data_IF_523078649859
#
_entry.id   IF_523078649859
#
_cell.length_a   1.000
_cell.length_b   1.000
_cell.length_c   1.000
_cell.angle_alpha   90.00
_cell.angle_beta   90.00
_cell.angle_gamma   90.00
#
_symmetry.space_group_name_H-M   'P 1'
#
loop_
_entity.id
_entity.type
_entity.pdbx_description
1 polymer ?
#
# COMPACT_ATOMS: atom_id res chain seq x y z
N UNK A 1 -23.43 20.00 16.92
CA UNK A 1 -23.89 19.36 15.62
C UNK A 1 -22.55 18.72 15.81
N UNK A 2 -22.33 17.55 16.35
CA UNK A 2 -21.24 16.89 16.00
C UNK A 2 -20.80 16.11 15.07
N UNK A 3 -20.04 16.62 14.00
CA UNK A 3 -19.83 16.23 12.77
C UNK A 3 -18.52 14.58 12.73
N UNK A 4 -19.18 13.54 13.28
CA UNK A 4 -18.58 12.56 13.36
C UNK A 4 -17.93 11.77 12.13
N UNK A 5 -17.86 12.69 11.25
CA UNK A 5 -17.32 12.05 9.56
C UNK A 5 -15.86 12.13 9.73
N UNK A 6 -15.43 10.24 10.06
CA UNK A 6 -14.33 10.31 9.58
C UNK A 6 -14.28 10.09 8.07
N UNK A 7 -12.78 10.54 7.97
CA UNK A 7 -12.78 10.78 6.62
C UNK A 7 -12.12 9.22 5.56
N UNK A 8 -12.83 9.42 4.63
CA UNK A 8 -11.89 8.36 3.85
C UNK A 8 -10.74 8.00 3.68
N UNK A 9 -10.63 6.80 3.98
CA UNK A 9 -9.27 6.13 3.60
C UNK A 9 -9.32 5.46 2.58
N UNK A 10 -7.85 5.41 1.77
CA UNK A 10 -7.99 4.89 0.66
C UNK A 10 -6.59 3.72 0.84
N UNK A 11 -7.63 2.33 0.82
CA UNK A 11 -6.49 0.69 0.79
C UNK A 11 -6.05 0.73 -0.12
N UNK A 12 -5.15 0.97 -0.89
CA UNK A 12 -4.68 -0.01 -1.91
C UNK A 12 -3.47 -1.21 -1.65
N UNK A 13 -3.97 -2.56 -2.17
CA UNK A 13 -3.41 -3.63 -2.73
C UNK A 13 -3.28 -3.92 -4.17
N UNK A 14 -1.66 -4.47 -3.72
CA UNK A 14 -0.96 -4.54 -4.85
C UNK A 14 -0.56 -5.89 -5.08
N UNK A 15 -0.96 -6.55 -5.74
CA UNK A 15 -0.73 -8.12 -5.98
C UNK A 15 0.69 -8.06 -6.89
N UNK A 16 2.09 -8.01 -6.56
CA UNK A 16 2.94 -8.11 -7.01
C UNK A 16 3.16 -10.02 -7.47
N UNK A 17 3.45 -10.35 -8.89
CA UNK A 17 3.56 -11.23 -9.04
C UNK A 17 3.07 -12.19 -10.06
N UNK A 18 2.17 -11.32 -11.07
CA UNK A 18 1.84 -11.65 -12.08
C UNK A 18 -0.04 -12.16 -12.01
N UNK A 19 -1.05 -11.37 -11.31
CA UNK A 19 -2.17 -11.58 -11.41
C UNK A 19 -2.44 -12.02 -12.69
N UNK A 20 -3.30 -12.99 -12.77
CA UNK A 20 -3.70 -13.80 -14.17
C UNK A 20 -5.14 -13.30 -14.56
N UNK A 21 -5.70 -11.92 -14.95
CA UNK A 21 -6.79 -10.95 -14.90
C UNK A 21 -7.34 -12.13 -15.30
N UNK A 22 -6.96 -12.67 -16.74
CA UNK A 22 -8.56 -13.12 -17.20
C UNK A 22 -8.58 -14.67 -16.48
N UNK A 23 -8.21 -15.38 -15.53
CA UNK A 23 -8.18 -16.06 -14.33
C UNK A 23 -8.87 -15.18 -13.10
N UNK A 24 -8.89 -13.61 -13.19
CA UNK A 24 -9.46 -13.49 -12.07
C UNK A 24 -11.27 -12.39 -12.02
N UNK A 25 -10.85 -12.12 -13.51
CA UNK A 25 -12.31 -11.95 -14.04
C UNK A 25 -12.57 -12.65 -15.50
N UNK A 26 -13.28 -14.06 -15.61
CA UNK A 26 -13.38 -14.94 -16.41
C UNK A 26 -14.16 -14.66 -17.70
N UNK A 27 -13.68 -14.59 -19.15
CA UNK A 27 -14.59 -13.91 -19.76
C UNK A 27 -14.94 -15.45 -20.71
N UNK A 28 -15.58 -16.06 -19.78
CA UNK A 28 -16.13 -17.89 -19.78
C UNK A 28 -17.15 -17.89 -21.16
N UNK A 29 -17.52 -16.91 -21.81
CA UNK A 29 -18.21 -17.09 -22.66
C UNK A 29 -17.74 -16.91 -24.31
N UNK A 30 -15.98 -16.12 -24.32
CA UNK A 30 -15.44 -16.46 -25.01
C UNK A 30 -14.27 -17.97 -25.45
N UNK A 31 -14.97 -18.27 -26.91
CA UNK A 31 -14.21 -19.13 -27.26
C UNK A 31 -12.67 -19.18 -27.22
N UNK A 32 -12.13 -18.37 -27.80
CA UNK A 32 -10.85 -18.13 -27.65
C UNK A 32 -9.78 -17.64 -26.10
N UNK A 33 -10.72 -17.62 -25.19
CA UNK A 33 -10.73 -18.20 -23.67
C UNK A 33 -10.42 -19.35 -23.36
N UNK A 34 -11.11 -19.90 -24.00
CA UNK A 34 -10.96 -21.84 -23.79
C UNK A 34 -10.17 -22.43 -24.46
N UNK A 35 -9.85 -21.67 -25.81
CA UNK A 35 -9.25 -22.40 -26.57
C UNK A 35 -7.33 -22.15 -26.46
N UNK A 36 -6.92 -20.95 -26.28
CA UNK A 36 -6.02 -20.43 -25.73
C UNK A 36 -5.62 -21.15 -24.59
N UNK A 37 -6.27 -21.52 -23.74
CA UNK A 37 -6.07 -21.68 -22.35
C UNK A 37 -6.16 -23.08 -21.67
N UNK A 38 -5.65 -24.18 -22.41
CA UNK A 38 -5.71 -25.66 -22.22
C UNK A 38 -5.88 -26.13 -20.68
N UNK A 39 -4.78 -25.73 -20.21
CA UNK A 39 -4.23 -25.77 -19.05
C UNK A 39 -4.60 -25.56 -17.87
N UNK A 40 -4.77 -23.82 -18.11
CA UNK A 40 -5.41 -22.91 -16.70
C UNK A 40 -6.74 -22.70 -16.94
N UNK A 41 -7.40 -23.02 -17.82
CA UNK A 41 -9.07 -22.19 -17.61
C UNK A 41 -10.07 -22.74 -16.99
N UNK A 42 -10.77 -21.68 -16.40
CA UNK A 42 -11.54 -22.29 -15.79
C UNK A 42 -12.65 -22.71 -16.17
N UNK A 43 -13.52 -24.39 -15.81
CA UNK A 43 -14.71 -24.63 -16.47
C UNK A 43 -15.86 -23.68 -16.22
N UNK A 44 -16.58 -22.77 -17.44
CA UNK A 44 -17.59 -22.49 -17.46
C UNK A 44 -18.78 -22.53 -16.45
N UNK A 45 -19.28 -23.83 -16.34
CA UNK A 45 -20.07 -24.19 -15.39
C UNK A 45 -19.43 -23.58 -13.94
N UNK A 46 -18.19 -23.89 -13.14
CA UNK A 46 -17.70 -23.17 -12.54
C UNK A 46 -17.58 -21.58 -11.97
N UNK A 47 -17.72 -21.03 -12.96
CA UNK A 47 -17.33 -19.38 -12.86
C UNK A 47 -18.88 -18.82 -12.43
N UNK A 48 -18.54 -17.93 -11.55
CA UNK A 48 -19.53 -16.92 -10.66
C UNK A 48 -20.03 -15.83 -11.40
N UNK A 49 -21.07 -16.03 -12.28
CA UNK A 49 -21.94 -14.81 -13.12
C UNK A 49 -21.51 -13.68 -13.16
N UNK A 50 -21.25 -12.55 -13.51
CA UNK A 50 -21.29 -11.22 -13.07
C UNK A 50 -22.42 -10.79 -14.47
N UNK A 51 -22.05 -11.07 -15.38
CA UNK A 51 -23.58 -11.05 -16.93
C UNK A 51 -23.25 -12.51 -17.74
N UNK A 52 -23.52 -12.44 -18.69
CA UNK A 52 -23.99 -13.46 -19.92
C UNK A 52 -22.09 -13.79 -19.95
N UNK A 53 -21.38 -12.84 -20.31
CA UNK A 53 -20.16 -13.29 -20.94
C UNK A 53 -18.96 -13.11 -20.27
N UNK A 54 -18.88 -12.20 -18.43
CA UNK A 54 -18.35 -12.76 -17.77
C UNK A 54 -18.47 -12.54 -16.27
N UNK A 55 -17.73 -13.84 -15.79
CA UNK A 55 -17.97 -13.80 -13.85
C UNK A 55 -16.23 -13.91 -13.23
N UNK A 56 -16.34 -14.56 -12.15
CA UNK A 56 -15.22 -14.23 -11.60
C UNK A 56 -14.78 -15.52 -11.07
N UNK A 57 -13.57 -16.03 -11.14
CA UNK A 57 -13.28 -17.39 -10.21
C UNK A 57 -13.82 -17.72 -9.12
N UNK A 58 -14.51 -18.84 -9.03
CA UNK A 58 -14.77 -19.86 -7.66
C UNK A 58 -14.16 -19.36 -6.32
N UNK A 59 -12.88 -19.08 -6.45
CA UNK A 59 -12.36 -18.82 -5.58
C UNK A 59 -12.12 -17.20 -5.07
N UNK A 60 -13.12 -16.69 -5.63
CA UNK A 60 -13.39 -14.85 -5.55
C UNK A 60 -15.00 -14.78 -5.17
N UNK A 61 -15.52 -15.97 -4.59
CA UNK A 61 -17.28 -16.53 -3.85
C UNK A 61 -17.26 -14.84 -3.13
N UNK A 62 -16.30 -14.42 -1.81
CA UNK A 62 -16.56 -13.08 -1.58
C UNK A 62 -16.80 -12.32 -1.61
N UNK A 63 -15.99 -12.04 -2.71
CA UNK A 63 -15.81 -10.75 -3.39
C UNK A 63 -17.39 -10.71 -4.42
N UNK A 64 -17.56 -12.11 -4.57
CA UNK A 64 -18.56 -11.51 -5.60
C UNK A 64 -19.76 -11.67 -4.61
N UNK A 65 -20.50 -12.24 -3.29
CA UNK A 65 -21.35 -11.72 -2.62
C UNK A 65 -20.89 -10.13 -1.79
N UNK A 66 -20.15 -9.66 -2.40
CA UNK A 66 -19.71 -7.71 -2.34
C UNK A 66 -20.25 -6.91 -3.82
N UNK A 67 -20.01 -8.15 -4.83
CA UNK A 67 -20.44 -7.26 -6.29
C UNK A 67 -21.84 -7.23 -5.58
N UNK A 68 -22.50 -8.03 -5.56
CA UNK A 68 -24.16 -8.47 -5.64
C UNK A 68 -25.06 -7.58 -4.11
N UNK A 69 -24.21 -7.17 -3.72
CA UNK A 69 -24.34 -5.98 -2.51
C UNK A 69 -24.21 -4.46 -3.19
N UNK A 70 -23.59 -4.61 -4.46
CA UNK A 70 -23.18 -3.03 -5.18
C UNK A 70 -21.51 -2.59 -4.31
N UNK A 71 -21.19 -3.45 -3.70
CA UNK A 71 -19.92 -2.89 -3.20
C UNK A 71 -18.40 -3.25 -3.97
N UNK A 72 -18.32 -3.74 -5.11
CA UNK A 72 -17.81 -3.79 -6.28
C UNK A 72 -17.73 -3.22 -6.95
N UNK A 73 -16.86 -2.83 -7.75
CA UNK A 73 -16.46 -2.19 -9.20
C UNK A 73 -14.94 -3.04 -9.69
N UNK A 74 -15.58 -2.99 -11.28
CA UNK A 74 -14.07 -3.86 -12.29
C UNK A 74 -14.24 -2.78 -13.12
N UNK A 75 -13.12 -2.59 -13.29
CA UNK A 75 -12.70 -1.52 -14.59
C UNK A 75 -11.64 -2.39 -15.55
N UNK A 76 -11.96 -2.72 -16.67
CA UNK A 76 -11.13 -4.36 -17.40
C UNK A 76 -10.62 -2.65 -18.83
N UNK A 77 -9.35 -3.72 -18.87
CA UNK A 77 -8.69 -2.56 -20.22
C UNK A 77 -7.91 -1.72 -19.64
N UNK A 78 -7.36 -1.75 -18.28
CA UNK A 78 -6.61 -0.62 -18.06
C UNK A 78 -5.30 -0.96 -18.84
N UNK A 79 -4.62 0.00 -19.37
CA UNK A 79 -3.07 -0.30 -19.72
C UNK A 79 -2.36 1.26 -19.92
N UNK A 80 -1.50 1.26 -20.81
CA UNK A 80 -0.57 2.43 -21.07
C UNK A 80 -0.61 2.34 -22.56
N UNK A 81 -0.54 3.40 -23.52
CA UNK A 81 -0.44 3.80 -25.19
C UNK A 81 1.22 2.59 -25.56
N UNK A 82 1.19 2.37 -26.68
CA UNK A 82 2.61 1.60 -26.45
C UNK A 82 2.91 0.97 -25.52
N UNK A 83 2.69 -0.06 -24.99
CA UNK A 83 3.28 -1.27 -23.86
C UNK A 83 4.17 -1.42 -24.21
N UNK A 84 5.29 -1.39 -23.73
CA UNK A 84 6.78 -2.07 -23.43
C UNK A 84 6.83 -3.43 -22.93
N UNK A 85 7.76 -4.25 -23.52
CA UNK A 85 7.50 -5.58 -23.19
C UNK A 85 8.80 -6.05 -21.53
N UNK A 86 9.39 -4.88 -21.07
CA UNK A 86 10.28 -4.95 -19.91
C UNK A 86 9.74 -4.69 -18.62
N UNK A 87 9.78 -5.55 -18.40
CA UNK A 87 8.82 -5.80 -16.61
C UNK A 87 9.44 -4.50 -15.92
N UNK A 88 10.32 -4.40 -15.78
CA UNK A 88 10.74 -2.71 -15.02
C UNK A 88 10.42 -1.57 -15.17
N UNK A 89 10.39 -1.62 -16.31
CA UNK A 89 9.77 -0.04 -16.76
C UNK A 89 8.40 0.07 -16.89
N UNK A 90 7.46 -1.01 -17.10
CA UNK A 90 6.00 -1.14 -16.81
C UNK A 90 5.70 -1.23 -15.62
N UNK A 91 6.63 -1.70 -14.67
CA UNK A 91 6.08 -1.49 -13.06
C UNK A 91 6.20 -0.12 -12.68
N UNK A 92 7.25 0.35 -13.23
CA UNK A 92 7.99 2.00 -13.06
C UNK A 92 6.98 2.80 -13.35
N UNK A 93 6.40 2.69 -14.71
CA UNK A 93 5.08 3.42 -15.45
C UNK A 93 3.98 3.45 -14.44
N UNK A 94 3.58 2.20 -14.02
CA UNK A 94 2.02 2.20 -12.90
C UNK A 94 2.38 2.58 -11.42
N UNK A 95 3.58 2.66 -11.23
CA UNK A 95 3.80 3.14 -10.05
C UNK A 95 3.57 4.39 -9.88
N UNK A 96 4.71 5.46 -11.22
CA UNK A 96 5.07 6.67 -11.13
C UNK A 96 3.65 7.64 -12.15
N UNK A 97 2.66 6.51 -12.55
CA UNK A 97 1.62 7.49 -13.31
C UNK A 97 2.32 8.01 -15.14
N UNK A 98 3.94 7.44 -15.24
CA UNK A 98 4.49 8.05 -16.28
C UNK A 98 5.10 7.54 -17.68
N UNK A 99 4.24 7.23 -18.36
CA UNK A 99 4.22 6.83 -19.70
C UNK A 99 5.45 6.89 -20.84
N UNK A 100 6.12 8.26 -20.72
CA UNK A 100 6.99 8.91 -21.66
C UNK A 100 8.34 9.22 -21.11
N UNK A 101 8.24 9.94 -20.00
CA UNK A 101 9.92 9.83 -19.00
C UNK A 101 10.00 9.07 -18.19
N UNK A 102 11.08 9.30 -17.62
CA UNK A 102 11.60 8.65 -16.02
C UNK A 102 10.72 9.48 -15.29
N UNK A 103 9.41 8.44 -14.39
CA UNK A 103 8.76 8.92 -13.42
C UNK A 103 9.62 9.38 -12.39
N UNK A 104 9.90 10.66 -11.73
CA UNK A 104 10.50 10.62 -10.27
C UNK A 104 10.12 10.77 -9.11
N UNK A 105 8.59 10.25 -9.09
CA UNK A 105 7.80 10.39 -7.73
C UNK A 105 6.54 9.58 -8.40
N UNK A 106 5.97 8.64 -7.20
CA UNK A 106 5.29 7.60 -7.33
C UNK A 106 3.67 8.46 -7.48
N UNK A 107 2.83 7.76 -7.85
CA UNK A 107 1.36 8.57 -7.69
C UNK A 107 0.97 8.43 -6.30
N UNK A 108 1.35 7.64 -5.31
CA UNK A 108 0.29 7.71 -4.28
C UNK A 108 1.29 8.49 -3.63
N UNK A 109 2.33 8.62 -3.58
CA UNK A 109 3.39 9.72 -2.47
C UNK A 109 2.96 11.35 -3.38
N UNK A 110 2.42 11.64 -4.64
CA UNK A 110 1.83 12.85 -4.83
C UNK A 110 0.42 13.08 -4.21
N UNK A 111 -0.45 12.03 -4.37
CA UNK A 111 -1.59 11.92 -3.65
C UNK A 111 -1.49 12.14 -2.02
N UNK A 112 -0.70 12.13 -1.33
CA UNK A 112 -0.51 12.30 0.18
C UNK A 112 -0.05 13.33 0.04
N UNK A 113 1.07 13.91 -0.44
CA UNK A 113 1.38 15.55 -0.28
C UNK A 113 -0.04 16.22 -0.61
N UNK A 114 -0.89 15.80 -1.58
CA UNK A 114 -1.99 17.05 -1.92
C UNK A 114 -2.96 16.67 -0.56
N UNK A 115 -2.81 15.76 0.14
CA UNK A 115 -3.93 15.46 0.92
C UNK A 115 -3.42 16.32 2.23
N UNK A 116 -2.04 15.90 2.57
CA UNK A 116 -1.50 16.38 3.52
C UNK A 116 -0.10 17.79 3.36
N UNK A 117 -0.49 18.77 2.70
CA UNK A 117 0.19 19.60 2.16
C UNK A 117 1.32 20.31 3.20
N UNK A 118 1.17 20.26 4.81
CA UNK A 118 1.87 20.79 5.65
C UNK A 118 2.46 19.65 6.73
N UNK A 119 2.40 18.39 6.23
CA UNK A 119 2.79 17.16 6.42
C UNK A 119 2.54 17.37 8.45
N UNK A 120 1.60 17.48 8.62
CA UNK A 120 1.24 17.51 10.15
C UNK A 120 0.99 16.35 10.27
N UNK A 121 1.01 15.29 9.51
CA UNK A 121 0.59 13.69 10.44
C UNK A 121 1.95 12.80 9.81
N UNK A 122 2.63 12.46 10.58
CA UNK A 122 3.75 11.90 9.67
C UNK A 122 3.21 10.12 9.30
N UNK A 123 2.06 10.33 9.59
CA UNK A 123 1.30 8.23 9.09
C UNK A 123 0.08 8.83 8.61
N UNK A 124 -0.10 10.34 7.76
CA UNK A 124 -1.24 10.20 6.58
C UNK A 124 -1.10 9.04 5.75
N UNK A 125 0.02 8.88 4.87
CA UNK A 125 0.49 7.57 4.42
C UNK A 125 1.43 6.06 5.40
N UNK A 126 0.59 4.99 5.15
CA UNK A 126 1.03 3.91 6.04
C UNK A 126 1.14 2.65 4.84
N UNK A 127 2.64 2.18 4.80
CA UNK A 127 2.98 0.77 3.88
C UNK A 127 2.65 -0.51 4.90
N UNK A 128 2.30 -1.79 4.40
CA UNK A 128 2.47 -2.95 4.97
C UNK A 128 3.12 -3.86 4.41
N UNK A 129 4.38 -3.84 4.60
CA UNK A 129 5.50 -4.44 3.41
C UNK A 129 6.77 -3.82 4.03
N UNK A 130 8.04 -5.16 3.34
CA UNK A 130 9.00 -4.77 3.68
C UNK A 130 9.75 -3.44 2.47
N UNK A 131 10.11 -2.43 2.75
CA UNK A 131 10.67 -1.36 2.08
C UNK A 131 9.46 -0.80 1.46
N UNK A 132 10.22 0.71 1.08
CA UNK A 132 9.09 1.57 0.56
C UNK A 132 8.56 1.14 -0.92
N UNK A 133 7.35 0.88 -1.58
CA UNK A 133 6.90 0.69 -2.74
C UNK A 133 7.40 2.28 -3.82
N UNK A 134 7.48 1.89 -4.99
CA UNK A 134 7.71 3.21 -5.66
C UNK A 134 6.37 4.04 -5.72
N UNK A 135 5.19 3.56 -5.65
CA UNK A 135 4.08 4.29 -5.82
C UNK A 135 4.31 5.41 -4.43
N UNK A 136 4.90 5.06 -3.52
CA UNK A 136 4.69 5.77 -2.49
C UNK A 136 6.27 7.03 -2.21
N UNK A 137 7.06 6.56 -3.19
CA UNK A 137 8.13 7.85 -3.10
C UNK A 137 7.98 8.57 -3.69
N UNK A 138 8.02 10.00 -2.81
CA UNK A 138 7.71 11.43 -3.16
C UNK A 138 9.03 11.95 -2.11
N UNK A 139 9.53 12.92 -2.79
CA UNK A 139 10.26 14.23 -1.82
C UNK A 139 9.53 14.75 -0.93
N UNK A 140 10.13 14.68 0.68
CA UNK A 140 8.63 15.51 1.52
C UNK A 140 7.57 14.57 2.35
N UNK A 141 7.47 14.05 1.42
CA UNK A 141 6.39 12.85 1.96
C UNK A 141 6.63 11.59 2.70
N UNK A 142 7.00 11.94 4.65
CA UNK A 142 6.94 10.31 5.34
C UNK A 142 6.05 9.84 5.09
N UNK A 143 6.32 8.08 4.56
CA UNK A 143 5.69 7.11 4.56
C UNK A 143 5.62 5.71 5.69
N UNK A 144 5.53 5.73 6.65
CA UNK A 144 5.99 4.88 7.44
C UNK A 144 5.64 2.94 6.88
N UNK A 145 6.70 2.24 6.83
CA UNK A 145 6.40 1.13 6.26
C UNK A 145 7.00 0.12 7.18
N UNK A 146 5.91 -0.55 7.46
CA UNK A 146 5.73 -1.93 8.70
C UNK A 146 5.66 -2.95 8.02
N UNK A 147 6.64 -3.63 8.64
CA UNK A 147 7.12 -5.02 8.26
C UNK A 147 6.06 -5.96 9.26
N UNK A 148 6.17 -5.77 10.03
CA UNK A 148 5.24 -6.56 11.13
C UNK A 148 4.94 -5.03 12.38
N UNK A 149 3.55 -4.99 12.46
CA UNK A 149 3.64 -4.13 13.38
C UNK A 149 3.80 -4.00 14.82
N UNK A 150 3.54 -5.31 15.19
CA UNK A 150 3.64 -6.00 16.78
C UNK A 150 5.24 -5.60 17.08
N UNK A 151 6.57 -5.81 16.14
CA UNK A 151 7.85 -5.25 16.50
C UNK A 151 8.04 -4.10 15.75
N UNK A 152 7.50 -3.39 15.56
CA UNK A 152 8.08 -2.32 14.27
C UNK A 152 8.14 -0.97 15.48
N UNK A 153 9.70 -0.62 15.14
CA UNK A 153 10.05 0.58 15.91
C UNK A 153 11.66 0.19 15.63
N UNK A 154 11.99 1.88 15.80
CA UNK A 154 13.42 2.44 15.29
C UNK A 154 14.15 2.87 16.97
N UNK A 155 15.28 2.34 16.75
CA UNK A 155 16.13 2.26 17.79
C UNK A 155 15.87 1.91 19.26
N UNK A 156 14.88 0.46 19.13
CA UNK A 156 14.03 -0.16 19.99
C UNK A 156 15.00 -0.82 21.63
N UNK A 157 16.22 -0.47 21.19
CA UNK A 157 17.31 -0.95 22.34
C UNK A 157 17.69 0.31 23.38
N UNK A 158 17.43 1.47 22.84
CA UNK A 158 17.22 2.90 23.92
C UNK A 158 15.98 3.44 24.13
N UNK A 159 16.44 3.53 25.78
CA UNK A 159 14.83 3.50 26.35
C UNK A 159 14.63 4.42 26.39
N UNK A 160 15.48 5.99 26.77
CA UNK A 160 15.39 7.82 26.69
C UNK A 160 14.81 8.07 24.84
N UNK A 161 13.83 9.08 25.73
CA UNK A 161 13.93 9.78 24.14
C UNK A 161 14.87 10.72 23.44
N UNK A 162 15.38 11.58 24.93
CA UNK A 162 16.55 12.26 24.53
C UNK A 162 18.03 11.19 24.16
N UNK A 163 18.04 10.29 24.77
CA UNK A 163 18.66 9.15 24.19
C UNK A 163 18.36 8.81 22.38
N UNK A 164 17.58 8.52 22.46
CA UNK A 164 17.44 8.28 20.54
C UNK A 164 17.43 9.38 19.34
N UNK A 165 16.57 10.82 20.17
CA UNK A 165 16.74 11.61 19.57
C UNK A 165 18.43 11.95 19.69
N UNK A 166 19.26 12.17 20.71
CA UNK A 166 20.79 12.38 20.20
C UNK A 166 21.74 11.68 19.37
N UNK A 167 21.14 9.96 19.40
CA UNK A 167 21.68 8.79 18.83
C UNK A 167 21.11 8.88 17.22
N UNK A 168 20.05 9.73 16.69
CA UNK A 168 19.84 10.25 15.23
C UNK A 168 20.84 11.63 14.86
N UNK A 169 20.86 12.39 15.44
CA UNK A 169 21.85 13.78 15.90
C UNK A 169 22.94 12.85 14.96
N UNK A 170 23.87 12.42 16.45
CA UNK A 170 24.95 11.54 15.98
C UNK A 170 25.35 10.82 14.72
N UNK A 171 23.86 10.16 14.74
CA UNK A 171 24.00 8.84 12.99
C UNK A 171 24.27 10.24 11.79
N UNK A 172 23.17 11.03 11.66
CA UNK A 172 23.42 12.53 10.74
C UNK A 172 24.51 12.81 11.12
N UNK A 173 25.32 13.32 11.75
CA UNK A 173 26.47 14.24 11.81
C UNK A 173 28.07 13.11 11.08
N UNK A 174 27.72 11.74 11.33
CA UNK A 174 28.78 10.90 10.89
C UNK A 174 28.50 11.20 9.17
N UNK A 175 27.25 11.32 8.73
CA UNK A 175 27.11 10.89 7.62
C UNK A 175 27.49 12.43 6.64
N UNK A 176 26.79 13.42 6.78
CA UNK A 176 27.00 14.76 6.86
C UNK A 176 28.09 15.32 6.19
N UNK A 177 29.57 14.72 6.85
CA UNK A 177 31.00 15.60 5.83
C UNK A 177 31.36 14.65 5.02
N UNK A 178 30.57 13.32 4.17
CA UNK A 178 31.16 12.47 2.81
C UNK A 178 30.34 13.33 1.78
N UNK A 179 29.08 14.06 1.80
CA UNK A 179 28.46 14.53 1.03
C UNK A 179 27.77 16.27 1.03
N UNK A 180 27.66 17.06 0.51
CA UNK A 180 27.69 19.02 0.58
C UNK A 180 26.57 18.70 1.18
N UNK A 181 26.96 19.48 3.08
CA UNK A 181 26.48 20.08 3.36
C UNK A 181 24.81 20.71 3.64
N UNK A 182 24.17 20.56 4.74
CA UNK A 182 23.41 21.03 5.77
C UNK A 182 22.23 20.03 4.85
N UNK A 183 21.86 19.87 3.68
CA UNK A 183 19.86 19.36 2.87
C UNK A 183 20.24 17.96 3.19
N UNK A 184 21.12 16.80 3.20
CA UNK A 184 21.63 16.04 3.50
C UNK A 184 20.91 15.28 5.07
N UNK A 185 21.85 16.20 6.06
CA UNK A 185 21.87 16.47 7.18
C UNK A 185 20.68 16.51 7.77
N UNK A 186 19.83 17.92 7.32
CA UNK A 186 18.26 17.72 7.69
C UNK A 186 17.18 16.92 7.35
N UNK A 187 17.45 16.41 5.76
CA UNK A 187 16.87 15.31 5.31
C UNK A 187 17.02 14.11 6.24
N UNK A 188 17.76 13.34 6.82
CA UNK A 188 17.93 12.43 7.35
C UNK A 188 17.77 12.52 8.90
N UNK A 189 18.06 13.85 9.46
CA UNK A 189 17.42 13.79 10.56
C UNK A 189 15.87 13.75 10.83
N UNK A 190 15.47 14.48 9.84
CA UNK A 190 13.98 14.97 9.65
C UNK A 190 13.50 13.45 9.76
N UNK A 191 14.03 12.73 8.84
CA UNK A 191 12.84 11.47 8.32
C UNK A 191 13.61 10.55 9.33
N UNK A 192 14.39 10.36 10.00
CA UNK A 192 14.95 10.09 11.09
C UNK A 192 13.86 10.08 12.26
N UNK A 193 13.72 11.47 12.85
CA UNK A 193 12.67 11.63 13.56
C UNK A 193 10.99 11.49 13.32
N UNK A 194 10.88 11.68 12.24
CA UNK A 194 9.40 11.32 11.46
C UNK A 194 9.04 10.00 11.73
N UNK A 195 10.60 9.19 11.48
CA UNK A 195 10.08 7.50 11.48
C UNK A 195 10.04 6.71 13.17
N UNK A 196 10.82 7.40 13.88
CA UNK A 196 10.43 7.48 15.55
C UNK A 196 8.98 7.73 15.54
N UNK A 197 8.72 8.70 15.31
CA UNK A 197 7.58 9.44 16.10
C UNK A 197 6.31 8.66 15.45
N UNK A 198 6.63 8.49 13.87
CA UNK A 198 5.57 7.50 13.59
C UNK A 198 5.14 5.87 14.34
N UNK A 199 6.72 5.71 14.46
CA UNK A 199 6.80 4.27 15.14
C UNK A 199 6.01 4.37 16.72
N UNK A 200 6.09 5.26 17.22
CA UNK A 200 5.79 4.95 18.64
C UNK A 200 3.84 5.39 18.59
N UNK A 201 3.93 6.02 17.68
CA UNK A 201 1.89 6.23 17.53
C UNK A 201 1.37 5.09 16.88
N UNK A 202 2.43 4.03 15.53
CA UNK A 202 1.56 3.11 15.51
C UNK A 202 1.40 1.65 16.39
N UNK A 203 2.68 1.76 16.71
CA UNK A 203 2.39 0.63 18.37
C UNK A 203 1.68 0.35 19.08
N UNK A 204 0.84 1.90 19.13
CA UNK A 204 -0.50 2.00 20.34
C UNK A 204 -1.78 1.18 19.17
N UNK A 205 -1.99 1.37 17.87
CA UNK A 205 -2.74 0.87 17.05
C UNK A 205 -3.06 -0.75 17.82
N UNK A 206 -2.08 -1.67 17.91
CA UNK A 206 -2.72 -3.07 18.13
C UNK A 206 -3.84 -3.50 19.68
N UNK A 207 -3.38 -1.81 20.28
CA UNK A 207 -4.35 -2.27 21.92
C UNK A 207 -5.52 -1.52 21.48
N UNK A 208 -5.23 -0.93 20.84
CA UNK A 208 -7.08 -0.12 20.43
C UNK A 208 -7.74 -1.15 19.34
N UNK A 209 -7.54 -2.49 19.20
CA UNK A 209 -7.87 -3.03 18.18
C UNK A 209 -8.73 -3.95 19.02
N UNK A 210 -10.02 -4.56 18.44
CA UNK A 210 -10.83 -5.48 19.06
C UNK A 210 -11.83 -6.07 17.95
N UNK A 211 -11.36 -7.04 17.17
CA UNK A 211 -12.91 -7.67 16.76
C UNK A 211 -13.08 -9.41 16.91
N UNK A 212 -14.16 -9.98 16.15
CA UNK A 212 -14.63 -11.31 16.47
C UNK A 212 -13.87 -11.81 14.97
N UNK A 213 -13.52 -11.17 14.27
CA UNK A 213 -13.10 -11.58 13.01
C UNK A 213 -11.62 -12.36 13.43
N UNK A 214 -11.72 -13.48 12.84
CA UNK A 214 -10.25 -14.24 13.00
C UNK A 214 -9.75 -13.96 11.24
N UNK A 215 -8.42 -13.57 11.31
CA UNK A 215 -7.40 -12.97 10.09
C UNK A 215 -6.39 -14.59 10.16
N UNK A 216 -6.28 -15.07 8.57
CA UNK A 216 -5.37 -16.25 8.37
C UNK A 216 -3.98 -15.81 8.81
N UNK A 217 -3.32 -17.14 8.66
CA UNK A 217 -1.43 -17.11 8.78
C UNK A 217 -0.96 -16.24 8.06
N UNK A 218 -1.22 -16.45 6.70
CA UNK A 218 -0.44 -15.80 5.83
C UNK A 218 -0.23 -14.48 5.59
N UNK A 219 0.82 -13.76 5.08
CA UNK A 219 1.33 -12.02 4.61
C UNK A 219 0.10 -11.39 4.63
N UNK A 220 -0.95 -11.70 3.17
CA UNK A 220 -2.07 -10.89 3.15
C UNK A 220 -3.03 -10.96 3.93
N UNK A 221 -3.60 -11.86 4.66
CA UNK A 221 -4.15 -11.51 6.29
C UNK A 221 -3.97 -11.01 7.36
N UNK A 222 -2.35 -11.03 6.88
CA UNK A 222 -1.60 -10.23 8.68
C UNK A 222 -1.79 -8.55 8.28
N UNK A 223 -1.30 -8.41 6.73
CA UNK A 223 -1.69 -6.56 6.27
C UNK A 223 -2.81 -6.26 6.48
N UNK A 224 -4.21 -7.07 6.05
CA UNK A 224 -5.38 -6.79 6.31
C UNK A 224 -5.83 -6.60 7.77
N UNK A 225 -5.19 -7.17 8.80
CA UNK A 225 -5.08 -7.56 10.15
C UNK A 225 -4.45 -5.98 10.27
N UNK A 226 -3.23 -5.42 10.09
CA UNK A 226 -2.50 -4.51 10.47
C UNK A 226 -3.26 -3.18 9.95
N UNK A 227 -3.87 -3.29 8.73
CA UNK A 227 -4.71 -2.15 7.97
C UNK A 227 -5.71 -1.63 8.73
N UNK A 228 -6.67 -2.56 9.18
CA UNK A 228 -7.68 -2.79 10.01
C UNK A 228 -7.43 -1.83 11.54
N UNK A 229 -6.02 -2.72 12.22
CA UNK A 229 -5.64 -2.33 13.36
C UNK A 229 -5.30 -0.78 13.51
N UNK A 230 -4.85 -0.14 12.42
CA UNK A 230 -4.41 1.62 12.32
C UNK A 230 -5.63 2.23 11.88
N UNK A 231 -6.32 1.80 10.75
CA UNK A 231 -7.79 2.68 10.52
C UNK A 231 -8.68 2.73 11.89
N UNK A 232 -8.70 1.29 12.80
CA UNK A 232 -9.92 1.18 13.90
C UNK A 232 -8.93 2.09 14.86
N UNK A 233 -7.43 2.56 14.99
CA UNK A 233 -7.00 3.11 15.91
C UNK A 233 -7.36 4.72 15.92
N UNK A 234 -7.79 5.31 15.10
CA UNK A 234 -8.12 6.51 14.29
C UNK A 234 -6.70 7.88 14.71
N UNK A 235 -5.30 7.37 13.74
CA UNK A 235 -4.20 7.55 13.94
C UNK A 235 -4.18 9.18 12.79
N UNK A 236 -5.52 9.41 12.45
CA UNK A 236 -5.27 10.33 10.87
C UNK A 236 -4.69 9.49 9.88
N UNK A 237 -4.54 8.14 9.77
CA UNK A 237 -4.11 7.58 7.98
C UNK A 237 -4.89 7.79 7.26
N UNK A 238 -4.73 8.53 6.07
CA UNK A 238 -5.44 8.55 4.79
C UNK A 238 -5.17 7.71 3.49
N UNK A 239 -3.75 7.33 3.51
CA UNK A 239 -3.39 5.93 2.70
C UNK A 239 -3.13 4.60 3.38
N UNK A 240 -3.44 3.75 3.09
CA UNK A 240 -3.18 2.62 3.40
C UNK A 240 -2.87 0.84 2.50
#
# INVERSE_FOLDING_TARGET
MTTSKQDNVLVVIQLSGGNDALNTIIPYADPLYLDNRPVVRIDPEKVLPINATIGFNPALAPIKALWDQGNVAIIQGIGYPHPNRSHFRSMDIWHTCEPDKVGTEGWLGRAIRAIDPQHENVLTGVNFGRGLPRALAAPGVPVASVGNLETYGVLTGIKGEDQRTEALELFSNMYAPRLGRTFVKEYISQTGVDALSGADILSTAPQKYASTVKYGGDAVAQYLRNIAQVRLAGLGTRVL
#
